data_IF_845629024630
#
_entry.id   IF_845629024630
#
_cell.length_a   1.000
_cell.length_b   1.000
_cell.length_c   1.000
_cell.angle_alpha   90.00
_cell.angle_beta   90.00
_cell.angle_gamma   90.00
#
_symmetry.space_group_name_H-M   'P 1'
#
loop_
_entity.id
_entity.type
_entity.pdbx_description
1 polymer ?
#
# COMPACT_ATOMS: atom_id res chain seq x y z
N UNK A 1 -51.25 32.65 -4.97
CA UNK A 1 -49.76 32.55 -5.06
C UNK A 1 -49.37 31.02 -5.02
N UNK A 2 -49.19 30.51 -6.30
CA UNK A 2 -48.92 29.11 -6.22
C UNK A 2 -47.56 28.70 -6.14
N UNK A 3 -46.84 27.89 -5.68
CA UNK A 3 -45.81 27.75 -5.07
C UNK A 3 -44.29 27.14 -6.55
N UNK A 4 -42.97 27.57 -6.58
CA UNK A 4 -42.66 26.65 -7.42
C UNK A 4 -41.21 26.48 -6.66
N UNK A 5 -41.42 25.18 -6.43
CA UNK A 5 -39.92 24.66 -5.50
C UNK A 5 -38.80 24.98 -6.78
N UNK A 6 -37.91 25.53 -6.63
CA UNK A 6 -36.56 24.99 -7.29
C UNK A 6 -35.64 24.57 -6.44
N UNK A 7 -35.30 23.14 -6.30
CA UNK A 7 -34.38 22.48 -5.82
C UNK A 7 -33.74 22.43 -6.78
N UNK A 8 -31.87 22.98 -6.81
CA UNK A 8 -31.08 23.10 -7.39
C UNK A 8 -29.76 22.98 -6.97
N UNK A 9 -29.12 20.90 -7.18
CA UNK A 9 -27.98 20.36 -7.37
C UNK A 9 -26.92 21.11 -6.30
N UNK A 10 -27.04 20.73 -4.94
CA UNK A 10 -25.97 19.55 -4.45
C UNK A 10 -24.74 19.99 -5.32
N UNK A 11 -23.61 20.19 -5.61
CA UNK A 11 -22.45 20.11 -6.32
C UNK A 11 -21.71 19.49 -5.29
N UNK A 12 -21.68 17.95 -5.71
CA UNK A 12 -21.33 16.84 -5.71
C UNK A 12 -19.71 17.04 -5.53
N UNK A 13 -18.56 17.28 -4.32
CA UNK A 13 -17.85 17.42 -3.98
C UNK A 13 -16.98 16.37 -4.29
N UNK A 14 -16.70 16.10 -5.81
CA UNK A 14 -15.66 15.35 -6.26
C UNK A 14 -14.51 15.77 -5.92
N UNK A 15 -13.88 15.75 -4.43
CA UNK A 15 -12.54 16.18 -3.88
C UNK A 15 -11.70 14.95 -4.89
N UNK A 16 -11.18 14.77 -5.57
CA UNK A 16 -10.40 13.64 -5.83
C UNK A 16 -9.77 13.13 -4.89
N UNK A 17 -10.19 11.65 -4.60
CA UNK A 17 -9.26 10.40 -3.39
C UNK A 17 -7.87 10.77 -4.47
N UNK A 18 -7.10 11.71 -4.40
CA UNK A 18 -5.36 10.97 -4.66
C UNK A 18 -5.20 9.88 -4.28
N UNK A 19 -5.61 8.83 -5.30
CA UNK A 19 -4.92 7.68 -5.03
C UNK A 19 -3.18 7.60 -5.27
N UNK A 20 -2.59 7.75 -3.89
CA UNK A 20 -1.15 7.60 -4.09
C UNK A 20 -1.08 6.14 -4.54
N UNK A 21 0.19 6.51 -5.88
CA UNK A 21 0.54 5.04 -6.17
C UNK A 21 1.18 4.29 -5.13
N UNK A 22 0.36 3.53 -5.02
CA UNK A 22 1.52 2.00 -4.41
C UNK A 22 2.57 2.07 -4.90
N UNK A 23 3.69 2.27 -4.96
CA UNK A 23 5.24 1.63 -5.30
C UNK A 23 5.08 0.30 -4.93
N UNK A 24 5.18 -0.78 -5.74
CA UNK A 24 5.26 -1.98 -5.69
C UNK A 24 6.39 -2.33 -4.92
N UNK A 25 6.52 -3.28 -3.85
CA UNK A 25 7.62 -3.37 -2.85
C UNK A 25 9.13 -3.80 -3.47
N UNK A 26 8.79 -4.14 -4.54
CA UNK A 26 10.40 -4.45 -5.41
C UNK A 26 10.90 -3.54 -5.96
N UNK A 27 10.25 -2.49 -6.22
CA UNK A 27 10.70 -1.11 -6.82
C UNK A 27 11.13 -0.44 -5.59
N UNK A 28 10.53 -0.82 -4.47
CA UNK A 28 10.85 0.34 -3.07
C UNK A 28 12.42 -0.55 -2.80
N UNK A 29 12.82 -1.45 -2.81
CA UNK A 29 14.04 -1.91 -2.33
C UNK A 29 14.74 -1.93 -2.90
N UNK A 30 14.32 -2.03 -4.37
CA UNK A 30 15.80 -1.71 -5.49
C UNK A 30 16.43 0.07 -5.47
N UNK A 31 15.62 1.12 -5.09
CA UNK A 31 15.80 2.19 -5.27
C UNK A 31 16.01 2.82 -3.62
N UNK A 32 16.26 1.81 -2.53
CA UNK A 32 16.42 2.28 -1.31
C UNK A 32 17.50 2.36 -0.84
N UNK A 33 18.11 3.11 0.04
CA UNK A 33 18.99 3.67 1.19
C UNK A 33 19.21 2.54 1.96
N UNK A 34 17.99 1.89 2.72
CA UNK A 34 18.16 1.23 3.46
C UNK A 34 16.64 0.27 4.02
N UNK A 35 16.70 -0.81 4.94
CA UNK A 35 15.28 -1.02 5.46
C UNK A 35 15.50 -1.31 6.75
N UNK A 36 14.67 -1.16 7.94
CA UNK A 36 14.83 -1.73 9.02
C UNK A 36 13.32 -2.82 9.28
N UNK A 37 13.46 -3.93 10.04
CA UNK A 37 12.49 -4.63 10.80
C UNK A 37 12.00 -4.07 11.54
N UNK A 38 10.89 -3.39 11.79
CA UNK A 38 9.90 -3.27 12.77
C UNK A 38 8.90 -3.78 13.61
N UNK A 39 8.42 -4.86 12.95
CA UNK A 39 7.99 -6.23 13.47
C UNK A 39 7.44 -7.18 13.03
N UNK A 40 7.17 -8.33 12.93
CA UNK A 40 6.28 -9.06 12.34
C UNK A 40 5.53 -8.64 11.13
N UNK A 41 6.28 -9.49 10.06
CA UNK A 41 5.23 -8.59 8.70
C UNK A 41 5.81 -7.48 8.27
N UNK A 42 6.85 -6.42 9.38
CA UNK A 42 6.38 -5.14 8.81
C UNK A 42 7.63 -4.92 8.44
N UNK A 43 8.12 -4.00 7.78
CA UNK A 43 9.48 -3.45 7.61
C UNK A 43 9.39 -1.79 7.10
N UNK A 44 10.10 -1.01 7.82
CA UNK A 44 10.39 0.36 7.13
C UNK A 44 11.66 0.47 5.68
N UNK A 45 11.14 0.72 4.74
CA UNK A 45 11.95 1.09 4.25
C UNK A 45 12.52 2.70 3.52
N UNK A 46 13.44 2.62 3.37
CA UNK A 46 14.01 4.33 3.27
C UNK A 46 14.75 4.51 1.74
N UNK A 47 14.00 5.31 0.96
CA UNK A 47 14.79 5.72 0.24
C UNK A 47 15.61 7.25 0.09
N UNK A 48 15.83 7.88 -0.66
CA UNK A 48 16.78 9.32 -1.10
C UNK A 48 15.99 10.10 -0.17
N UNK A 49 14.46 10.31 -0.41
CA UNK A 49 13.33 11.19 -0.14
C UNK A 49 12.54 10.94 0.74
N UNK A 50 12.19 9.91 0.60
CA UNK A 50 10.91 9.11 1.60
C UNK A 50 11.11 7.96 2.41
N UNK A 51 10.40 7.82 3.63
CA UNK A 51 10.01 6.60 3.56
C UNK A 51 8.53 5.85 3.70
N UNK A 52 8.59 4.41 3.52
CA UNK A 52 7.60 3.54 3.44
C UNK A 52 8.03 2.48 4.48
N UNK A 53 6.32 2.20 5.16
CA UNK A 53 5.95 1.42 5.48
C UNK A 53 5.37 0.30 5.00
N UNK A 54 5.91 -0.78 5.03
CA UNK A 54 5.77 -1.98 4.15
C UNK A 54 4.96 -3.28 5.06
N UNK A 55 3.81 -3.35 4.67
CA UNK A 55 3.36 -4.82 5.50
C UNK A 55 3.39 -5.83 4.33
N UNK A 56 3.92 -7.14 4.85
CA UNK A 56 4.30 -8.32 3.95
C UNK A 56 3.33 -9.59 4.66
N UNK A 57 2.77 -10.09 3.38
CA UNK A 57 2.13 -11.14 3.89
C UNK A 57 2.48 -12.66 2.66
N UNK A 58 2.43 -13.72 3.67
CA UNK A 58 2.73 -15.02 2.64
C UNK A 58 2.03 -16.31 3.28
N UNK A 59 1.71 -16.52 2.36
CA UNK A 59 0.05 -17.85 2.86
C UNK A 59 1.00 -18.87 3.11
N UNK A 60 0.81 -20.15 3.77
CA UNK A 60 1.43 -21.07 3.63
C UNK A 60 1.84 -21.97 2.88
N UNK A 61 0.92 -21.61 1.41
CA UNK A 61 1.67 -22.27 0.41
C UNK A 61 3.04 -22.16 -0.54
N UNK A 62 3.32 -20.34 0.20
CA UNK A 62 4.87 -19.75 0.10
C UNK A 62 5.68 -20.95 0.74
N UNK A 63 5.19 -20.63 2.16
CA UNK A 63 6.30 -21.48 3.02
C UNK A 63 6.49 -23.09 2.58
N UNK A 64 5.26 -23.56 2.26
CA UNK A 64 5.48 -25.08 1.78
C UNK A 64 6.14 -25.10 0.58
N UNK A 65 6.28 -24.45 -0.54
CA UNK A 65 7.40 -24.51 -1.36
C UNK A 65 8.36 -24.19 -0.93
N UNK A 66 8.94 -23.04 -0.29
CA UNK A 66 9.97 -23.05 0.09
C UNK A 66 10.84 -24.05 0.98
N UNK A 67 10.22 -24.49 1.77
CA UNK A 67 10.50 -26.06 2.28
C UNK A 67 10.94 -27.40 1.72
N UNK A 68 10.13 -27.26 0.13
CA UNK A 68 10.03 -28.41 -0.60
C UNK A 68 11.38 -27.66 -1.63
N UNK A 69 11.64 -26.42 -1.62
CA UNK A 69 12.58 -26.32 -2.91
C UNK A 69 12.24 -26.17 -3.91
N UNK A 70 10.96 -25.83 -4.13
CA UNK A 70 9.76 -25.35 -5.16
C UNK A 70 9.62 -24.40 -5.67
N UNK A 71 9.25 -23.88 -6.53
CA UNK A 71 8.73 -21.84 -6.96
C UNK A 71 7.92 -21.68 -6.10
N UNK A 72 7.79 -20.68 -5.70
CA UNK A 72 6.86 -19.71 -4.50
C UNK A 72 5.41 -19.73 -6.09
N UNK A 73 4.41 -20.09 -5.72
CA UNK A 73 3.31 -19.28 -6.11
C UNK A 73 2.93 -17.84 -6.64
N UNK A 74 2.46 -17.61 -7.96
CA UNK A 74 2.27 -16.31 -7.42
C UNK A 74 1.14 -16.20 -7.02
N UNK A 75 1.12 -14.50 -6.16
CA UNK A 75 0.49 -14.31 -5.32
C UNK A 75 0.10 -14.81 -3.90
N UNK A 76 1.16 -15.73 -3.46
CA UNK A 76 1.48 -16.44 -2.42
C UNK A 76 2.75 -15.83 -1.57
N UNK A 77 2.86 -14.59 -2.01
CA UNK A 77 3.41 -13.55 -1.16
C UNK A 77 3.27 -11.58 -1.74
N UNK A 78 2.54 -11.05 -0.98
CA UNK A 78 1.87 -9.90 -1.32
C UNK A 78 2.54 -8.82 -0.05
N UNK A 79 2.89 -7.65 -0.37
CA UNK A 79 2.88 -6.57 -0.20
C UNK A 79 1.99 -5.10 -0.31
N UNK A 80 1.87 -4.45 1.51
CA UNK A 80 1.14 -3.34 0.72
C UNK A 80 2.54 -2.25 1.21
N UNK A 81 2.31 -1.47 0.90
CA UNK A 81 3.39 -0.25 1.18
C UNK A 81 2.68 1.36 1.18
N UNK A 82 2.76 2.10 1.95
CA UNK A 82 2.59 3.19 2.25
C UNK A 82 3.61 4.47 2.36
N UNK A 83 3.50 5.59 2.38
CA UNK A 83 4.37 6.58 3.06
C UNK A 83 4.49 6.98 4.23
N UNK A 84 5.43 6.86 5.27
CA UNK A 84 5.05 6.72 6.93
C UNK A 84 4.29 8.38 7.12
N UNK A 85 4.52 9.27 6.39
CA UNK A 85 3.46 10.31 6.63
C UNK A 85 2.29 10.31 6.38
N UNK A 86 1.38 9.35 6.07
CA UNK A 86 0.53 8.66 6.14
C UNK A 86 -0.07 7.97 6.98
N UNK A 87 0.82 7.41 7.97
CA UNK A 87 0.27 6.01 8.67
C UNK A 87 0.09 6.97 9.95
N UNK A 88 0.66 8.20 10.66
CA UNK A 88 0.43 9.07 11.27
C UNK A 88 -1.36 10.17 11.13
N UNK A 89 -1.99 9.90 10.00
CA UNK A 89 -3.13 10.44 9.88
C UNK A 89 -4.39 9.46 10.07
#
# INVERSE_FOLDING_TARGET
MTLRALIAGVSLCLIGQTALAEKPLADLIAESVGYVHVREGVILVEDEYDEYICRLNATDAAFDAKAAGQEIPEGALTSTCILLEEFDK
#
